data_IF_099739055794
#
_entry.id   IF_099739055794
#
_cell.length_a   1.000
_cell.length_b   1.000
_cell.length_c   1.000
_cell.angle_alpha   90.00
_cell.angle_beta   90.00
_cell.angle_gamma   90.00
#
_symmetry.space_group_name_H-M   'P 1'
#
loop_
_entity.id
_entity.type
_entity.pdbx_description
1 polymer ?
#
# COMPACT_ATOMS: atom_id res chain seq x y z
N UNK A 1 -37.61 35.53 6.99
CA UNK A 1 -36.80 35.70 6.52
C UNK A 1 -36.72 34.48 5.82
N UNK A 2 -36.09 34.40 4.64
CA UNK A 2 -36.14 33.88 3.46
C UNK A 2 -35.34 32.34 3.67
N UNK A 3 -36.13 31.23 3.70
CA UNK A 3 -35.12 30.01 3.57
C UNK A 3 -34.18 29.88 2.26
N UNK A 4 -32.80 30.45 2.26
CA UNK A 4 -32.23 30.15 0.79
C UNK A 4 -32.17 28.91 0.79
N UNK A 5 -32.57 28.60 -0.62
CA UNK A 5 -32.12 26.75 -0.82
C UNK A 5 -30.53 26.79 -1.23
N UNK A 6 -29.57 26.57 -0.40
CA UNK A 6 -28.23 26.67 -0.29
C UNK A 6 -28.05 25.32 -1.28
N UNK A 7 -28.05 25.31 -2.93
CA UNK A 7 -27.47 24.55 -3.57
C UNK A 7 -26.25 24.20 -3.24
N UNK A 8 -26.03 22.90 -2.30
CA UNK A 8 -24.79 22.85 -2.15
C UNK A 8 -23.87 21.23 -3.06
N UNK A 9 -22.77 21.64 -3.93
CA UNK A 9 -22.38 20.17 -4.28
C UNK A 9 -21.07 20.11 -3.05
N UNK A 10 -20.66 18.67 -3.04
CA UNK A 10 -19.62 17.95 -2.38
C UNK A 10 -19.43 17.05 -3.05
N UNK A 11 -17.67 17.14 -2.85
CA UNK A 11 -16.63 16.19 -4.19
C UNK A 11 -16.24 15.67 -2.85
N UNK A 12 -16.13 14.05 -3.00
CA UNK A 12 -14.91 13.24 -2.02
C UNK A 12 -14.18 13.05 -3.46
N UNK A 13 -12.99 13.42 -3.14
CA UNK A 13 -11.44 12.60 -4.35
C UNK A 13 -10.99 12.22 -3.69
N UNK A 14 -9.73 11.03 -3.75
CA UNK A 14 -8.88 10.64 -3.91
C UNK A 14 -7.58 11.42 -4.48
N UNK A 15 -6.55 11.89 -3.77
CA UNK A 15 -5.95 13.04 -4.44
C UNK A 15 -4.39 12.35 -4.73
N UNK A 16 -4.39 11.43 -3.99
CA UNK A 16 -2.80 10.51 -3.39
C UNK A 16 -3.14 9.08 -3.16
N UNK A 17 -2.59 7.95 -3.92
CA UNK A 17 -1.74 7.91 -5.42
C UNK A 17 -2.29 8.69 -6.46
N UNK A 18 -3.71 8.34 -6.21
CA UNK A 18 -3.75 8.64 -7.94
C UNK A 18 -5.36 9.78 -7.81
N UNK A 19 -5.22 10.95 -8.49
CA UNK A 19 -6.04 11.77 -8.73
C UNK A 19 -7.45 11.00 -9.38
N UNK A 20 -8.31 10.94 -8.53
CA UNK A 20 -9.75 10.24 -8.79
C UNK A 20 -10.76 10.68 -8.02
N UNK A 21 -11.95 10.73 -8.73
CA UNK A 21 -13.32 11.23 -8.23
C UNK A 21 -14.31 10.06 -7.51
N UNK A 22 -14.15 10.01 -6.06
CA UNK A 22 -14.39 8.86 -5.36
C UNK A 22 -16.31 9.30 -5.30
N UNK A 23 -16.92 9.82 -4.78
CA UNK A 23 -18.05 10.65 -4.97
C UNK A 23 -18.77 12.28 -4.97
N UNK A 24 -19.44 12.32 -5.72
CA UNK A 24 -20.26 14.16 -5.23
C UNK A 24 -22.03 13.39 -4.78
N UNK A 25 -22.19 14.75 -4.94
CA UNK A 25 -23.51 14.48 -3.98
C UNK A 25 -24.30 15.69 -4.39
N UNK A 26 -25.06 16.30 -5.15
CA UNK A 26 -25.86 17.19 -5.28
C UNK A 26 -27.44 17.43 -5.35
N UNK A 27 -27.69 18.46 -4.19
CA UNK A 27 -28.95 18.37 -3.24
C UNK A 27 -30.09 18.49 -4.26
N UNK A 28 -30.06 18.68 -5.76
CA UNK A 28 -30.93 18.81 -6.98
C UNK A 28 -30.88 17.88 -7.88
N UNK A 29 -30.49 16.97 -7.54
CA UNK A 29 -30.21 15.99 -8.20
C UNK A 29 -30.99 13.92 -7.92
N UNK A 30 -31.19 14.31 -6.24
CA UNK A 30 -31.87 13.46 -5.48
C UNK A 30 -30.96 11.88 -5.58
N UNK A 31 -30.31 11.84 -6.73
CA UNK A 31 -28.64 10.69 -6.86
C UNK A 31 -27.68 11.12 -7.21
N UNK A 32 -26.60 11.16 -6.93
CA UNK A 32 -25.17 11.36 -7.67
C UNK A 32 -24.20 10.13 -7.83
N UNK A 33 -23.92 8.89 -8.19
CA UNK A 33 -23.16 7.72 -8.45
C UNK A 33 -21.69 8.37 -8.74
N UNK A 34 -20.84 7.69 -7.75
CA UNK A 34 -19.41 7.99 -8.66
C UNK A 34 -19.24 7.68 -10.03
N UNK A 35 -18.60 8.25 -10.83
CA UNK A 35 -18.35 8.17 -12.39
C UNK A 35 -16.80 7.45 -12.51
N UNK A 36 -16.38 7.23 -11.50
CA UNK A 36 -15.43 6.16 -11.74
C UNK A 36 -15.44 4.65 -11.44
N UNK A 37 -15.31 3.84 -12.29
CA UNK A 37 -15.57 2.35 -11.94
C UNK A 37 -15.04 1.58 -10.96
N UNK A 38 -14.26 2.02 -10.21
CA UNK A 38 -13.56 1.43 -9.09
C UNK A 38 -14.53 1.68 -8.11
N UNK A 39 -15.13 2.99 -7.84
CA UNK A 39 -15.92 3.40 -6.80
C UNK A 39 -17.30 3.57 -6.15
N UNK A 40 -18.19 3.24 -8.03
CA UNK A 40 -19.63 2.84 -8.49
C UNK A 40 -20.10 1.55 -6.93
N UNK A 41 -21.21 2.09 -6.71
CA UNK A 41 -21.65 0.84 -5.87
C UNK A 41 -20.94 0.64 -4.46
N UNK A 42 -19.74 1.28 -4.24
CA UNK A 42 -19.10 0.82 -3.16
C UNK A 42 -18.98 2.32 -1.86
N UNK A 43 -18.83 3.47 -3.07
CA UNK A 43 -18.87 4.57 -2.05
C UNK A 43 -20.45 5.26 -1.39
N UNK A 44 -20.68 5.91 -0.61
CA UNK A 44 -22.02 6.33 0.22
C UNK A 44 -22.46 7.40 0.79
N UNK A 45 -22.72 8.10 1.07
CA UNK A 45 -23.28 9.51 2.12
C UNK A 45 -24.42 9.09 2.50
N UNK A 46 -24.83 9.90 3.88
CA UNK A 46 -25.81 9.68 4.20
C UNK A 46 -27.24 10.28 3.48
N UNK A 47 -28.33 10.29 3.24
CA UNK A 47 -29.63 10.42 2.00
C UNK A 47 -29.96 11.95 2.24
N UNK A 48 -29.43 12.85 3.47
CA UNK A 48 -29.47 13.80 3.40
C UNK A 48 -28.63 14.83 3.88
N UNK A 49 -26.90 14.40 3.61
CA UNK A 49 -25.93 15.29 4.49
C UNK A 49 -25.99 16.47 5.30
N UNK A 50 -26.94 17.94 4.20
CA UNK A 50 -27.02 18.91 4.67
C UNK A 50 -27.87 19.43 5.64
N UNK A 51 -28.86 18.37 5.67
CA UNK A 51 -29.96 18.53 6.71
C UNK A 51 -29.40 17.52 8.27
N UNK A 52 -28.03 16.53 8.02
CA UNK A 52 -28.11 16.06 9.09
C UNK A 52 -26.50 16.79 9.51
N UNK A 53 -26.38 17.85 8.84
CA UNK A 53 -24.57 18.17 8.81
C UNK A 53 -23.77 17.46 8.89
N UNK A 54 -23.76 15.79 8.50
CA UNK A 54 -23.28 14.79 8.43
C UNK A 54 -22.48 14.28 7.04
N UNK A 55 -20.72 15.03 6.38
CA UNK A 55 -20.53 15.15 4.98
C UNK A 55 -19.70 13.95 4.76
N UNK A 56 -20.06 12.64 6.05
CA UNK A 56 -18.91 11.80 5.44
C UNK A 56 -19.29 10.65 4.40
N UNK A 57 -18.35 10.22 4.05
CA UNK A 57 -18.29 9.18 3.28
C UNK A 57 -18.11 7.90 3.55
N UNK A 58 -18.95 7.00 3.44
CA UNK A 58 -18.82 5.62 4.16
C UNK A 58 -18.31 4.51 2.40
N UNK A 59 -17.21 3.90 2.27
CA UNK A 59 -16.93 3.12 1.62
C UNK A 59 -16.87 1.75 1.96
N UNK A 60 -17.73 1.30 1.04
CA UNK A 60 -18.16 -0.88 1.24
C UNK A 60 -16.77 -1.10 0.75
N UNK A 61 -17.32 -2.68 1.13
CA UNK A 61 -15.53 -3.53 0.42
C UNK A 61 -14.15 -2.77 -0.31
N UNK A 62 -13.91 -2.47 1.22
CA UNK A 62 -12.41 -1.85 1.23
C UNK A 62 -11.50 -2.57 0.40
N UNK A 63 -11.10 -2.12 -0.03
CA UNK A 63 -9.28 -2.57 -0.93
C UNK A 63 -8.37 -2.16 -0.26
N UNK A 64 -6.93 -2.36 -0.46
CA UNK A 64 -5.61 -1.76 0.21
C UNK A 64 -5.28 -1.07 -1.04
N UNK A 65 -5.77 -0.51 -2.56
CA UNK A 65 -5.60 0.40 -3.33
C UNK A 65 -6.88 1.79 -3.02
N UNK A 66 -7.63 1.52 -1.75
CA UNK A 66 -8.36 2.25 -1.07
C UNK A 66 -7.14 2.94 -0.47
N UNK A 67 -6.45 3.12 -0.13
CA UNK A 67 -5.17 3.64 0.81
C UNK A 67 -5.14 4.57 -0.18
N UNK A 68 -4.94 5.68 0.97
CA UNK A 68 -4.59 7.47 0.53
C UNK A 68 -4.72 8.04 0.76
N UNK A 69 -4.77 9.67 -0.27
CA UNK A 69 -5.39 11.15 0.67
C UNK A 69 -6.20 11.58 -0.12
N UNK A 70 -7.65 11.81 0.80
CA UNK A 70 -8.96 11.85 0.38
C UNK A 70 -9.41 12.92 0.32
N UNK A 71 -9.73 13.92 -0.35
CA UNK A 71 -10.15 15.74 -0.18
C UNK A 71 -12.01 15.46 -0.14
N UNK A 72 -12.52 16.15 1.31
CA UNK A 72 -14.08 16.27 0.80
C UNK A 72 -14.12 18.07 0.86
N UNK A 73 -14.76 17.96 -0.52
CA UNK A 73 -14.51 19.86 -0.65
C UNK A 73 -15.94 20.23 -1.20
N UNK A 74 -16.22 21.04 -0.11
CA UNK A 74 -17.97 21.97 -0.27
C UNK A 74 -17.89 22.87 -1.39
N UNK A 75 -18.84 22.84 -2.08
CA UNK A 75 -19.09 24.30 -3.14
C UNK A 75 -20.63 25.09 -2.63
N UNK A 76 -20.88 26.02 -3.14
CA UNK A 76 -21.90 27.00 -3.15
C UNK A 76 -22.78 26.80 -4.53
N UNK A 77 -23.93 27.11 -5.15
CA UNK A 77 -24.30 27.20 -6.24
C UNK A 77 -23.61 27.60 -7.27
N UNK A 78 -22.75 28.95 -6.73
CA UNK A 78 -21.74 29.42 -7.83
C UNK A 78 -20.57 28.83 -8.37
N UNK A 79 -19.89 27.59 -7.65
CA UNK A 79 -18.97 26.70 -7.64
C UNK A 79 -17.52 27.40 -6.85
N UNK A 80 -18.22 28.14 -6.19
CA UNK A 80 -17.11 28.80 -5.15
C UNK A 80 -16.94 27.58 -3.51
N UNK A 81 -15.78 27.24 -3.56
CA UNK A 81 -15.42 26.91 -2.17
C UNK A 81 -15.89 27.08 -1.52
N UNK A 82 -16.54 26.24 -0.59
CA UNK A 82 -16.59 26.58 0.98
C UNK A 82 -15.72 26.34 1.88
N UNK A 83 -15.93 24.81 2.19
CA UNK A 83 -14.59 23.97 2.34
C UNK A 83 -14.39 23.04 1.87
N UNK A 84 -13.34 22.82 2.21
CA UNK A 84 -12.37 21.65 1.93
C UNK A 84 -11.30 21.09 3.46
N UNK A 85 -11.47 19.48 3.54
CA UNK A 85 -11.27 19.00 4.92
C UNK A 85 -10.22 17.60 3.86
N UNK A 86 -9.10 17.53 4.42
CA UNK A 86 -8.04 16.54 3.88
C UNK A 86 -8.31 15.43 4.98
N UNK A 87 -8.23 13.75 4.47
CA UNK A 87 -8.12 13.09 5.55
C UNK A 87 -7.66 11.73 4.49
N UNK A 88 -6.56 11.29 6.09
CA UNK A 88 -5.74 9.72 5.00
C UNK A 88 -6.72 8.66 5.45
N UNK A 89 -7.07 7.45 4.63
CA UNK A 89 -6.96 6.59 4.67
C UNK A 89 -5.99 5.33 4.84
N UNK A 90 -5.88 4.27 5.75
CA UNK A 90 -5.20 3.43 5.32
C UNK A 90 -5.58 2.15 5.72
N UNK A 91 -5.96 1.50 4.38
CA UNK A 91 -6.70 -0.04 4.54
C UNK A 91 -5.49 -0.89 4.61
N UNK A 92 -5.55 -1.72 5.63
CA UNK A 92 -4.68 -2.76 6.36
C UNK A 92 -5.02 -4.06 6.10
N UNK A 93 -4.58 -4.94 5.04
CA UNK A 93 -4.55 -6.12 4.96
C UNK A 93 -4.06 -7.26 6.20
N UNK A 94 -4.30 -7.72 6.86
CA UNK A 94 -4.00 -9.23 7.18
C UNK A 94 -3.59 -10.32 6.33
N UNK A 95 -2.49 -10.07 5.56
CA UNK A 95 -2.07 -11.42 4.49
C UNK A 95 -1.27 -11.82 5.68
N UNK A 96 -1.09 -12.10 7.20
CA UNK A 96 -0.59 -12.82 8.25
C UNK A 96 0.11 -14.17 7.91
N UNK A 97 -0.47 -15.04 6.87
CA UNK A 97 0.29 -16.25 6.71
C UNK A 97 1.06 -16.46 5.39
N UNK A 98 0.56 -15.69 4.17
CA UNK A 98 1.78 -15.81 3.56
C UNK A 98 3.22 -15.57 3.48
N UNK A 99 3.61 -16.38 3.13
CA UNK A 99 5.17 -16.31 2.95
C UNK A 99 5.81 -16.70 1.43
N UNK A 100 6.58 -16.15 0.98
CA UNK A 100 7.31 -16.65 -0.44
C UNK A 100 8.86 -16.93 -0.13
N UNK A 101 8.90 -18.14 -1.14
CA UNK A 101 10.26 -18.26 -1.10
C UNK A 101 11.24 -17.62 -2.56
N UNK A 102 12.14 -16.45 -2.18
CA UNK A 102 12.60 -15.82 -3.76
C UNK A 102 14.04 -17.24 -3.96
N UNK A 103 14.00 -17.87 -4.84
CA UNK A 103 14.68 -18.84 -5.12
C UNK A 103 16.37 -17.91 -5.53
N UNK A 104 17.82 -18.54 -4.96
CA UNK A 104 18.97 -18.44 -5.90
C UNK A 104 19.47 -19.59 -4.90
N UNK A 105 19.73 -20.60 -6.10
CA UNK A 105 20.61 -21.51 -5.82
C UNK A 105 22.02 -21.62 -6.24
N UNK A 106 22.68 -22.11 -5.58
CA UNK A 106 25.10 -21.60 -6.45
C UNK A 106 25.20 -23.24 -6.54
N UNK A 107 26.04 -23.18 -7.37
CA UNK A 107 27.35 -23.96 -7.73
C UNK A 107 28.33 -24.82 -6.83
N UNK A 108 28.76 -23.13 -6.99
CA UNK A 108 30.40 -23.19 -6.86
C UNK A 108 30.61 -22.96 -5.15
N UNK A 109 31.54 -23.44 -4.74
CA UNK A 109 32.06 -23.06 -3.45
C UNK A 109 32.31 -21.59 -3.30
N UNK A 110 31.79 -21.43 -2.25
CA UNK A 110 31.75 -20.11 -1.97
C UNK A 110 32.61 -19.76 -0.27
N UNK A 111 33.55 -18.96 0.12
CA UNK A 111 33.97 -19.11 1.44
C UNK A 111 34.10 -17.58 1.73
N UNK A 112 33.66 -16.98 2.91
CA UNK A 112 34.01 -15.99 3.43
C UNK A 112 33.48 -14.57 2.39
N UNK A 113 32.21 -14.62 2.40
CA UNK A 113 31.34 -13.79 1.37
C UNK A 113 30.17 -12.85 2.01
N UNK A 114 29.85 -12.10 1.94
CA UNK A 114 28.55 -11.22 2.22
C UNK A 114 27.36 -11.19 1.40
N UNK A 115 26.37 -11.80 1.33
CA UNK A 115 24.90 -11.83 0.55
C UNK A 115 23.97 -10.33 0.96
N UNK A 116 23.79 -9.95 0.33
CA UNK A 116 23.19 -8.91 0.15
C UNK A 116 21.43 -8.83 -0.56
N UNK A 117 20.28 -8.98 -0.19
CA UNK A 117 19.20 -8.93 -0.89
C UNK A 117 18.33 -7.55 -0.91
N UNK A 118 18.20 -6.73 -1.87
CA UNK A 118 17.68 -5.55 -2.20
C UNK A 118 16.54 -5.56 -2.85
N UNK A 119 15.69 -4.33 -2.47
CA UNK A 119 14.42 -4.27 -3.35
C UNK A 119 14.09 -2.66 -3.24
N UNK A 120 13.79 -2.21 -4.54
CA UNK A 120 13.68 -0.83 -5.00
C UNK A 120 14.97 0.03 -4.26
N UNK A 121 15.86 -0.88 -4.21
CA UNK A 121 17.44 0.08 -4.05
C UNK A 121 17.55 -0.16 -2.48
N UNK A 122 16.77 -0.51 -1.56
CA UNK A 122 16.39 -0.83 -0.20
C UNK A 122 16.74 -2.29 0.31
N UNK A 123 18.14 -2.14 1.39
CA UNK A 123 18.60 -3.51 1.58
C UNK A 123 17.66 -4.19 2.80
N UNK A 124 16.82 -5.29 1.97
CA UNK A 124 15.87 -6.17 2.84
C UNK A 124 16.46 -7.46 3.53
N UNK A 125 17.60 -7.72 3.41
CA UNK A 125 18.72 -8.71 4.19
C UNK A 125 19.99 -8.70 3.74
N UNK A 126 20.57 -9.03 4.83
CA UNK A 126 22.07 -8.84 4.77
C UNK A 126 22.61 -10.23 5.69
N UNK A 127 23.37 -11.34 5.21
CA UNK A 127 24.07 -12.06 5.45
C UNK A 127 25.05 -12.09 4.99
N UNK A 128 26.19 -12.46 6.37
CA UNK A 128 27.60 -12.25 6.81
C UNK A 128 28.16 -12.91 8.11
N UNK A 129 29.38 -13.38 8.19
CA UNK A 129 29.48 -13.97 9.54
C UNK A 129 29.69 -12.81 10.67
N UNK A 130 29.12 -11.82 10.85
CA UNK A 130 29.56 -10.54 11.40
C UNK A 130 28.52 -10.41 12.30
N UNK A 131 28.49 -10.42 13.39
CA UNK A 131 27.31 -10.02 14.45
C UNK A 131 26.03 -8.43 14.40
N UNK A 132 26.60 -8.21 13.56
CA UNK A 132 26.33 -6.60 13.14
C UNK A 132 25.17 -6.61 11.80
N UNK A 133 24.30 -7.67 11.88
CA UNK A 133 23.63 -7.67 10.62
C UNK A 133 22.55 -6.54 10.67
N UNK A 134 21.93 -6.60 11.64
CA UNK A 134 20.51 -5.60 12.28
C UNK A 134 20.61 -3.88 11.83
N UNK A 135 21.75 -3.47 11.69
CA UNK A 135 21.73 -2.29 11.10
C UNK A 135 22.16 -1.27 9.52
N UNK A 136 21.64 -2.54 8.71
CA UNK A 136 21.84 -2.30 7.34
C UNK A 136 19.96 -2.41 6.63
N UNK A 137 19.21 -2.71 7.78
CA UNK A 137 18.16 -3.53 7.05
C UNK A 137 17.02 -2.42 7.40
N UNK A 138 16.23 -2.50 6.07
CA UNK A 138 14.85 -1.34 6.56
C UNK A 138 14.06 -2.01 7.38
N UNK A 139 13.38 -0.82 8.54
CA UNK A 139 12.34 -1.23 9.34
C UNK A 139 11.48 -2.10 8.81
N UNK A 140 10.58 -1.54 7.50
CA UNK A 140 9.33 -2.49 7.27
C UNK A 140 9.69 -3.65 6.74
N UNK A 141 11.32 -4.49 6.72
CA UNK A 141 11.55 -5.88 6.51
C UNK A 141 11.88 -6.24 7.60
N UNK A 142 11.86 -5.79 8.54
CA UNK A 142 12.66 -6.43 9.92
C UNK A 142 11.38 -7.55 10.43
N UNK A 143 12.36 -8.67 11.07
CA UNK A 143 11.67 -9.80 11.39
C UNK A 143 10.52 -10.61 10.05
N UNK A 144 10.77 -10.29 8.70
CA UNK A 144 9.78 -10.45 7.97
C UNK A 144 10.78 -11.42 7.33
N UNK A 145 12.11 -10.86 6.99
CA UNK A 145 12.96 -12.24 5.97
C UNK A 145 13.74 -12.74 7.03
N UNK A 146 14.16 -14.28 6.13
CA UNK A 146 14.85 -15.24 6.95
C UNK A 146 15.76 -15.81 5.14
N UNK A 147 16.98 -16.33 5.86
CA UNK A 147 17.44 -17.06 4.49
C UNK A 147 17.79 -18.19 5.81
N UNK A 148 18.45 -19.31 5.21
CA UNK A 148 18.86 -20.52 5.28
C UNK A 148 19.69 -20.50 6.58
N UNK A 149 20.25 -21.45 7.62
CA UNK A 149 21.08 -21.23 8.52
C UNK A 149 22.15 -21.22 7.99
N UNK A 150 22.76 -22.34 7.06
CA UNK A 150 23.77 -22.44 6.70
C UNK A 150 23.95 -22.47 5.10
N UNK A 151 24.02 -21.09 4.54
CA UNK A 151 23.75 -21.21 3.34
C UNK A 151 24.20 -21.72 1.85
N UNK A 152 25.54 -21.20 2.43
CA UNK A 152 26.65 -21.80 1.59
C UNK A 152 27.05 -23.40 1.75
N UNK A 153 26.73 -24.25 2.73
CA UNK A 153 26.68 -25.36 3.03
C UNK A 153 25.70 -26.36 2.44
N UNK A 154 24.40 -25.82 1.96
CA UNK A 154 23.48 -25.84 1.49
C UNK A 154 23.71 -25.55 0.13
N UNK A 155 24.27 -24.40 -0.48
CA UNK A 155 24.52 -24.30 -1.79
C UNK A 155 23.05 -23.53 -2.29
N UNK A 156 22.54 -22.61 -0.95
CA UNK A 156 21.09 -22.04 -1.08
C UNK A 156 21.19 -20.80 -0.58
N UNK A 157 21.24 -19.70 -1.66
CA UNK A 157 20.84 -18.01 -1.32
C UNK A 157 19.59 -17.87 -1.43
N UNK A 158 18.71 -18.56 -1.50
CA UNK A 158 17.46 -18.10 -0.70
C UNK A 158 17.03 -17.40 -0.19
N UNK A 159 16.06 -16.16 -0.14
CA UNK A 159 15.28 -15.37 0.45
C UNK A 159 14.27 -15.40 0.99
N UNK A 160 13.82 -16.07 1.74
CA UNK A 160 12.13 -16.08 2.53
C UNK A 160 11.57 -14.87 3.20
N UNK A 161 10.35 -14.47 2.80
CA UNK A 161 9.71 -13.20 3.14
C UNK A 161 8.56 -13.46 3.31
N UNK A 162 8.29 -13.05 5.04
CA UNK A 162 6.77 -13.27 5.18
C UNK A 162 6.01 -12.29 5.82
N UNK A 163 4.57 -12.40 5.50
CA UNK A 163 3.72 -11.60 5.78
C UNK A 163 3.60 -10.50 4.50
N UNK A 164 2.94 -10.82 3.21
CA UNK A 164 3.27 -10.39 2.09
C UNK A 164 2.31 -9.30 2.21
N UNK A 165 3.10 -8.26 1.32
CA UNK A 165 2.29 -6.67 1.00
C UNK A 165 2.36 -6.71 -0.26
N UNK A 166 1.60 -5.65 -0.49
CA UNK A 166 1.42 -5.45 -1.95
C UNK A 166 2.75 -4.48 -2.36
N UNK A 167 3.05 -3.81 -1.56
CA UNK A 167 4.51 -3.18 -1.69
C UNK A 167 5.94 -4.06 -1.75
N UNK A 168 5.30 -5.14 -1.49
CA UNK A 168 6.71 -6.27 -1.45
C UNK A 168 6.83 -6.71 -2.99
N UNK A 169 5.80 -6.08 -4.33
CA UNK A 169 5.56 -6.65 -5.31
C UNK A 169 6.77 -5.85 -6.41
N UNK A 170 7.65 -6.29 -7.29
CA UNK A 170 8.86 -6.09 -8.03
C UNK A 170 9.94 -7.11 -8.09
N UNK A 171 11.31 -6.53 -8.12
CA UNK A 171 12.33 -7.06 -8.88
C UNK A 171 13.05 -7.43 -7.19
N UNK A 172 13.67 -8.50 -6.67
CA UNK A 172 14.41 -8.26 -5.42
C UNK A 172 15.82 -8.59 -6.31
N UNK A 173 17.24 -8.06 -6.27
CA UNK A 173 18.16 -8.30 -6.41
C UNK A 173 19.28 -8.84 -5.32
N UNK A 174 19.32 -10.18 -5.58
CA UNK A 174 20.74 -11.31 -4.83
C UNK A 174 21.81 -10.25 -5.07
N UNK A 175 22.69 -10.33 -4.00
CA UNK A 175 24.20 -9.98 -4.72
C UNK A 175 25.21 -10.10 -3.87
N UNK A 176 26.10 -11.03 -4.01
CA UNK A 176 26.89 -12.04 -3.03
C UNK A 176 28.60 -11.06 -3.58
N UNK A 177 29.07 -10.92 -2.51
CA UNK A 177 30.42 -9.89 -2.48
C UNK A 177 31.30 -11.10 -1.72
N UNK A 178 32.92 -11.16 -2.40
CA UNK A 178 33.79 -11.43 -1.99
C UNK A 178 34.13 -10.74 -0.54
N UNK A 179 35.20 -10.73 0.34
CA UNK A 179 36.20 -10.02 1.49
C UNK A 179 36.09 -8.60 1.01
N UNK A 180 36.88 -8.87 -0.31
CA UNK A 180 37.52 -7.44 -0.83
C UNK A 180 36.27 -6.37 -1.64
N UNK A 181 35.07 -6.52 -1.20
CA UNK A 181 33.54 -6.15 -1.75
C UNK A 181 33.58 -6.07 -3.15
N UNK A 182 34.14 -6.89 -3.94
CA UNK A 182 33.97 -6.84 -5.47
C UNK A 182 32.77 -8.20 -5.50
N UNK A 183 31.53 -7.79 -6.32
CA UNK A 183 30.69 -8.94 -6.84
C UNK A 183 31.42 -9.93 -7.35
N UNK A 184 30.61 -11.40 -6.98
CA UNK A 184 31.24 -12.42 -7.33
C UNK A 184 29.46 -13.41 -8.15
N UNK A 185 28.71 -12.75 -7.70
CA UNK A 185 27.48 -13.68 -8.77
C UNK A 185 26.42 -12.24 -8.28
N UNK A 186 24.81 -11.87 -8.78
CA UNK A 186 24.24 -11.41 -8.69
C UNK A 186 22.70 -12.18 -9.88
N UNK A 187 21.67 -12.15 -9.05
CA UNK A 187 20.48 -12.80 -9.31
C UNK A 187 19.33 -11.58 -9.30
N UNK A 188 18.41 -11.69 -10.18
CA UNK A 188 17.07 -10.69 -10.17
C UNK A 188 16.32 -11.81 -9.99
N UNK A 189 15.33 -11.54 -8.84
CA UNK A 189 13.97 -12.46 -8.95
C UNK A 189 12.96 -11.15 -8.85
N UNK A 190 11.96 -11.63 -9.47
CA UNK A 190 10.34 -11.06 -9.55
C UNK A 190 9.84 -11.15 -8.75
N UNK A 191 9.10 -10.68 -7.64
CA UNK A 191 7.58 -11.16 -7.09
C UNK A 191 6.69 -10.55 -7.64
N UNK A 192 5.44 -11.37 -7.56
CA UNK A 192 4.17 -11.15 -8.14
C UNK A 192 3.59 -11.16 -6.79
N UNK A 193 2.70 -10.23 -6.23
CA UNK A 193 1.94 -10.15 -4.80
C UNK A 193 0.40 -9.84 -5.58
N UNK A 194 -0.76 -10.67 -5.45
CA UNK A 194 -2.13 -10.18 -6.08
C UNK A 194 -3.04 -10.14 -4.73
N UNK A 195 -3.60 -9.01 -4.78
CA UNK A 195 -4.51 -9.11 -3.03
C UNK A 195 -6.12 -9.16 -3.60
N UNK A 196 -6.55 -10.33 -2.72
CA UNK A 196 -8.07 -10.27 -2.94
C UNK A 196 -8.17 -10.08 -0.96
N UNK A 197 -9.27 -8.77 -0.70
CA UNK A 197 -9.36 -8.08 0.54
C UNK A 197 -10.68 -8.72 1.02
N UNK A 198 -11.21 -9.87 1.48
CA UNK A 198 -12.82 -9.55 1.75
C UNK A 198 -12.63 -9.13 3.25
N UNK A 199 -13.90 -7.86 2.96
CA UNK A 199 -14.34 -7.31 4.02
C UNK A 199 -14.16 -6.29 5.13
N UNK A 200 -13.92 -4.85 5.57
CA UNK A 200 -13.75 -4.14 6.09
C UNK A 200 -14.75 -3.52 5.88
N UNK A 201 -15.69 -2.59 6.92
CA UNK A 201 -16.47 -1.41 6.65
C UNK A 201 -15.72 -0.04 7.43
N UNK A 202 -15.50 0.93 6.82
CA UNK A 202 -14.78 1.86 7.61
C UNK A 202 -15.74 3.28 7.44
N UNK A 203 -16.41 3.96 8.13
CA UNK A 203 -17.37 5.74 8.11
C UNK A 203 -16.19 6.42 8.41
N UNK A 204 -16.29 7.49 8.19
CA UNK A 204 -14.96 8.22 8.48
C UNK A 204 -16.00 9.93 8.31
N UNK A 205 -15.97 10.49 9.53
CA UNK A 205 -16.46 11.76 10.35
C UNK A 205 -17.11 11.99 11.08
N UNK A 206 -17.24 12.89 11.88
CA UNK A 206 -18.21 13.21 12.82
C UNK A 206 -18.15 14.51 13.05
#
# INVERSE_FOLDING_TARGET
VSSQDVCLTIEWRLISPEDRMVYVYERSKNESPSRDHVYRGRAEMTEDPLTTKDLSLTLKDLHLTDSGVYTCTVYNKDGHMLLQRVVTLSVRGECNKASVLLPFKITDLLQDIKVEWKHQNIIVHVYQNSQNQSLLMDEDYKGRTEMNEEPLKNKDLSLTLKGLQLSDRGGYTCTVYNKDGSILLQKVVTLSVRGECNSCLQRWWR
#
